data_IF_568906498579
#
_entry.id   IF_568906498579
#
_cell.length_a   1.000
_cell.length_b   1.000
_cell.length_c   1.000
_cell.angle_alpha   90.00
_cell.angle_beta   90.00
_cell.angle_gamma   90.00
#
_symmetry.space_group_name_H-M   'P 1'
#
loop_
_entity.id
_entity.type
_entity.pdbx_description
1 polymer ?
#
# COMPACT_ATOMS: atom_id res chain seq x y z
N UNK A 1 -1.03 7.83 -6.29
CA UNK A 1 -2.05 7.11 -5.76
C UNK A 1 -2.97 7.40 -5.89
N UNK A 2 -3.30 8.63 -5.54
CA UNK A 2 -5.06 9.36 -5.91
C UNK A 2 -5.30 9.65 -7.37
N UNK A 3 -4.38 10.47 -8.04
CA UNK A 3 -4.24 10.13 -9.87
C UNK A 3 -4.45 9.06 -10.33
N UNK A 4 -3.61 7.74 -9.78
CA UNK A 4 -3.67 6.82 -10.15
C UNK A 4 -4.94 5.97 -10.48
N UNK A 5 -5.04 6.27 -8.81
CA UNK A 5 -6.76 6.24 -9.38
C UNK A 5 -7.97 5.79 -9.64
N UNK A 6 -7.69 7.67 -10.03
CA UNK A 6 -8.75 8.55 -10.82
C UNK A 6 -8.94 8.05 -12.20
N UNK A 7 -7.54 8.24 -13.07
CA UNK A 7 -7.01 7.44 -14.31
C UNK A 7 -7.83 5.80 -14.34
N UNK A 8 -7.83 4.86 -13.20
CA UNK A 8 -7.96 3.59 -13.44
C UNK A 8 -9.75 3.51 -13.14
N UNK A 9 -10.36 4.53 -12.44
CA UNK A 9 -11.93 4.42 -12.17
C UNK A 9 -12.45 5.24 -13.59
N UNK A 10 -11.73 6.14 -14.47
CA UNK A 10 -12.25 6.83 -15.53
C UNK A 10 -12.36 5.56 -16.70
N UNK A 11 -11.52 4.65 -16.39
CA UNK A 11 -11.80 3.27 -17.57
C UNK A 11 -12.46 2.41 -17.29
N UNK A 12 -13.42 2.62 -16.26
CA UNK A 12 -14.69 1.44 -15.57
C UNK A 12 -15.86 2.26 -16.18
N UNK A 13 -16.95 1.24 -17.15
CA UNK A 13 -18.06 1.89 -17.83
C UNK A 13 -19.05 2.39 -16.18
N UNK A 14 -18.46 1.55 -15.13
CA UNK A 14 -19.93 1.60 -14.66
C UNK A 14 -19.37 2.36 -12.66
N UNK A 15 -18.27 3.04 -12.56
CA UNK A 15 -17.33 3.67 -11.83
C UNK A 15 -17.36 5.17 -11.87
N UNK A 16 -17.73 5.46 -11.32
CA UNK A 16 -17.04 7.55 -11.65
C UNK A 16 -17.08 8.00 -9.99
N UNK A 17 -15.98 9.21 -10.44
CA UNK A 17 -15.49 9.75 -9.17
C UNK A 17 -15.84 11.05 -8.96
N UNK A 18 -17.08 10.74 -7.61
CA UNK A 18 -18.13 11.81 -7.49
C UNK A 18 -17.63 12.70 -6.86
N UNK A 19 -16.43 12.41 -5.83
CA UNK A 19 -15.87 13.46 -4.94
C UNK A 19 -14.63 13.30 -4.11
N UNK A 20 -13.75 14.23 -4.00
CA UNK A 20 -12.37 14.24 -3.79
C UNK A 20 -12.29 15.01 -2.17
N UNK A 21 -11.29 14.23 -1.32
CA UNK A 21 -10.97 14.69 -0.02
C UNK A 21 -9.48 15.24 0.06
N UNK A 22 -9.23 15.98 0.29
CA UNK A 22 -7.60 16.29 0.72
C UNK A 22 -7.34 16.93 1.29
N UNK A 23 -6.23 17.64 2.45
CA UNK A 23 -6.17 18.62 3.61
C UNK A 23 -5.41 19.55 2.62
N UNK A 24 -4.83 18.85 1.09
CA UNK A 24 -3.96 20.04 0.66
C UNK A 24 -4.50 20.38 -0.79
N UNK A 25 -4.43 21.83 -0.90
CA UNK A 25 -5.46 22.27 -2.29
C UNK A 25 -4.89 21.95 -3.31
N UNK A 26 -3.82 21.76 -3.91
CA UNK A 26 -2.80 22.05 -5.04
C UNK A 26 -2.94 20.28 -5.04
N UNK A 27 -3.31 19.67 -3.87
CA UNK A 27 -3.50 17.97 -4.47
C UNK A 27 -5.11 17.79 -5.36
N UNK A 28 -5.85 18.74 -4.40
CA UNK A 28 -7.39 18.79 -5.24
C UNK A 28 -7.23 19.22 -6.34
N UNK A 29 -6.86 20.68 -6.91
CA UNK A 29 -6.56 20.88 -8.08
C UNK A 29 -5.63 20.16 -8.79
N UNK A 30 -5.00 19.47 -9.10
CA UNK A 30 -4.06 18.46 -10.09
C UNK A 30 -5.23 17.21 -9.91
N UNK A 31 -6.02 16.97 -8.89
CA UNK A 31 -6.35 15.76 -8.91
C UNK A 31 -7.86 16.22 -9.90
N UNK A 32 -8.50 17.65 -10.03
CA UNK A 32 -9.44 18.05 -10.45
C UNK A 32 -9.38 17.86 -12.25
N UNK A 33 -7.81 18.28 -12.06
CA UNK A 33 -7.63 18.37 -13.77
C UNK A 33 -7.13 16.84 -14.23
N UNK A 34 -7.02 16.01 -13.54
CA UNK A 34 -7.23 14.74 -14.25
C UNK A 34 -8.29 14.18 -14.14
N UNK A 35 -9.84 14.40 -14.27
CA UNK A 35 -11.13 14.57 -14.41
C UNK A 35 -11.69 14.65 -15.30
N UNK A 36 -12.36 14.12 -16.74
CA UNK A 36 -13.06 14.23 -17.23
C UNK A 36 -13.91 15.33 -17.20
N UNK A 37 -15.31 14.79 -15.93
CA UNK A 37 -15.98 15.31 -15.48
C UNK A 37 -15.23 16.28 -14.02
N UNK A 38 -16.70 16.44 -13.59
CA UNK A 38 -16.45 17.24 -11.94
C UNK A 38 -16.56 16.35 -11.09
N UNK A 39 -15.96 16.42 -10.05
CA UNK A 39 -16.15 16.08 -8.37
C UNK A 39 -16.63 17.20 -7.32
N UNK A 40 -17.36 17.02 -6.45
CA UNK A 40 -17.22 17.52 -5.35
C UNK A 40 -16.09 17.71 -4.25
N UNK A 41 -15.71 18.63 -3.96
CA UNK A 41 -14.52 18.79 -3.20
C UNK A 41 -14.75 19.15 -1.69
N UNK A 42 -14.20 18.59 -0.85
CA UNK A 42 -13.62 18.55 0.35
C UNK A 42 -12.39 18.89 1.11
N UNK A 43 -12.16 19.46 2.13
CA UNK A 43 -11.08 20.04 2.73
C UNK A 43 -11.03 19.49 4.26
N UNK A 44 -12.15 18.62 4.77
CA UNK A 44 -12.26 17.80 5.51
C UNK A 44 -12.85 16.23 5.75
N UNK A 45 -12.32 15.31 6.13
CA UNK A 45 -12.94 14.29 6.04
C UNK A 45 -14.50 13.80 6.43
N UNK A 46 -15.09 14.53 8.08
CA UNK A 46 -15.87 14.59 8.41
C UNK A 46 -17.00 15.13 7.49
N UNK A 47 -17.13 16.46 7.01
CA UNK A 47 -17.69 17.44 6.00
C UNK A 47 -18.20 15.91 4.44
N UNK A 48 -16.61 15.34 4.25
CA UNK A 48 -17.19 14.12 3.20
C UNK A 48 -18.17 12.79 3.72
N UNK A 49 -17.89 12.68 4.61
CA UNK A 49 -18.77 11.22 5.54
C UNK A 49 -20.19 11.85 5.48
N UNK A 50 -20.31 13.15 6.44
CA UNK A 50 -22.11 13.81 6.43
C UNK A 50 -22.32 13.92 4.69
N UNK A 51 -21.62 14.11 4.17
CA UNK A 51 -22.48 14.55 2.40
C UNK A 51 -22.96 13.09 2.56
N UNK A 52 -22.26 11.86 2.65
CA UNK A 52 -23.04 11.03 2.32
C UNK A 52 -23.67 10.34 0.35
N UNK A 53 -22.24 11.24 -0.14
CA UNK A 53 -22.64 10.62 -1.46
C UNK A 53 -21.82 9.46 -2.06
N UNK A 54 -20.97 9.14 -1.35
CA UNK A 54 -20.15 7.74 -2.27
C UNK A 54 -20.59 6.50 -1.78
N UNK A 55 -20.85 5.55 -2.92
CA UNK A 55 -20.76 4.05 -2.05
C UNK A 55 -19.28 3.73 -1.89
N UNK A 56 -18.36 3.58 -1.56
CA UNK A 56 -16.88 3.38 -1.90
C UNK A 56 -16.09 4.54 -1.61
N UNK A 57 -15.34 4.61 -0.76
CA UNK A 57 -13.80 5.66 -0.10
C UNK A 57 -12.48 4.71 -1.05
N UNK A 58 -11.94 5.44 -1.44
CA UNK A 58 -10.34 4.85 -1.63
C UNK A 58 -9.60 5.39 -0.81
N UNK A 59 -9.10 5.09 -0.06
CA UNK A 59 -7.51 5.94 1.05
C UNK A 59 -6.50 5.80 0.71
N UNK A 60 -6.43 6.71 -0.41
CA UNK A 60 -5.09 6.92 -0.82
C UNK A 60 -4.03 8.25 0.05
N UNK A 61 -4.04 8.17 1.73
CA UNK A 61 -3.57 9.12 2.49
C UNK A 61 -2.62 8.82 2.43
N UNK A 62 -1.35 9.56 2.92
CA UNK A 62 -0.20 9.08 3.58
C UNK A 62 -0.24 7.92 4.65
N UNK A 63 0.46 6.98 4.40
CA UNK A 63 0.55 5.82 5.29
C UNK A 63 0.15 5.65 6.76
N UNK A 64 0.99 6.40 7.18
CA UNK A 64 0.44 6.97 9.02
C UNK A 64 -0.93 7.27 9.45
N UNK A 65 -1.44 7.99 8.25
CA UNK A 65 -2.79 8.24 8.74
C UNK A 65 -4.22 7.53 8.57
N UNK A 66 -3.26 5.92 8.05
CA UNK A 66 -4.62 5.56 7.29
C UNK A 66 -5.35 4.90 8.41
N UNK A 67 -4.89 4.01 9.45
CA UNK A 67 -5.70 3.78 10.73
C UNK A 67 -6.54 5.26 11.00
N UNK A 68 -6.19 6.22 11.13
CA UNK A 68 -7.06 7.51 11.82
C UNK A 68 -8.48 7.17 10.30
N UNK A 69 -8.13 7.71 9.94
CA UNK A 69 -8.73 8.18 8.28
C UNK A 69 -10.30 6.31 8.18
N UNK A 70 -9.80 5.54 9.11
CA UNK A 70 -10.31 4.36 8.56
C UNK A 70 -11.74 4.26 10.36
N UNK A 71 -10.75 4.85 11.15
CA UNK A 71 -11.73 4.81 12.58
C UNK A 71 -12.99 6.21 11.99
N UNK A 72 -12.91 6.61 11.55
CA UNK A 72 -14.01 7.76 10.94
C UNK A 72 -14.88 6.96 9.86
N UNK A 73 -14.03 6.73 9.11
CA UNK A 73 -15.04 5.95 7.37
C UNK A 73 -15.58 4.70 8.27
N UNK A 74 -15.30 4.12 9.41
CA UNK A 74 -16.11 3.03 9.04
C UNK A 74 -17.30 2.94 9.81
N UNK A 75 -18.01 4.39 10.28
CA UNK A 75 -18.92 4.15 10.87
C UNK A 75 -19.94 4.74 9.59
N UNK A 76 -19.87 4.72 8.37
CA UNK A 76 -20.21 4.56 7.00
C UNK A 76 -20.59 2.72 7.03
N UNK A 77 -21.69 2.98 5.51
CA UNK A 77 -21.74 1.17 5.27
C UNK A 77 -21.05 1.44 3.80
N UNK A 78 -20.35 2.31 3.35
CA UNK A 78 -19.68 2.34 2.09
C UNK A 78 -18.16 0.91 2.18
N UNK A 79 -18.11 0.79 0.47
CA UNK A 79 -17.19 -0.04 0.74
C UNK A 79 -15.59 0.64 0.64
N UNK A 80 -14.85 -0.23 1.13
CA UNK A 80 -13.36 0.77 0.98
C UNK A 80 -12.35 -0.16 0.56
N UNK A 81 -11.92 0.64 -0.23
CA UNK A 81 -9.77 0.57 -1.07
C UNK A 81 -9.22 0.96 0.04
N UNK A 82 -7.99 0.32 0.81
CA UNK A 82 -7.23 1.16 1.18
C UNK A 82 -5.50 0.97 0.50
N UNK A 83 -5.22 2.00 0.24
CA UNK A 83 -3.61 1.67 0.06
C UNK A 83 -2.70 0.78 0.76
N UNK A 84 -1.31 0.26 -0.11
CA UNK A 84 -0.80 -0.43 0.79
C UNK A 84 0.71 0.53 1.37
N UNK A 85 1.08 0.41 2.45
CA UNK A 85 0.90 -0.88 3.30
C UNK A 85 -0.58 0.10 4.10
N UNK A 86 -0.69 -1.20 4.58
CA UNK A 86 -2.35 -0.94 5.60
C UNK A 86 -2.45 -0.22 6.58
N UNK A 87 -1.61 -0.46 7.43
CA UNK A 87 -0.81 -0.15 9.09
C UNK A 87 0.38 0.01 8.47
N UNK A 88 1.08 1.00 9.56
CA UNK A 88 2.65 0.99 9.62
C UNK A 88 3.43 0.44 10.74
N UNK A 89 2.39 -0.36 11.93
CA UNK A 89 2.68 -0.59 12.95
C UNK A 89 2.29 -2.25 13.17
N UNK A 90 2.32 -3.29 13.73
CA UNK A 90 1.69 -4.22 14.29
C UNK A 90 0.36 -4.08 15.25
N UNK A 91 0.86 -2.89 15.67
CA UNK A 91 -0.49 -2.05 16.98
C UNK A 91 -1.82 -1.69 15.62
N UNK A 92 -1.08 -1.25 14.73
CA UNK A 92 -2.19 -0.56 13.26
C UNK A 92 -3.24 -1.59 13.31
N UNK A 93 -2.42 -2.56 12.92
CA UNK A 93 -2.45 -3.97 12.50
C UNK A 93 -3.57 -4.61 13.12
N UNK A 94 -3.65 -4.64 14.74
CA UNK A 94 -4.12 -4.94 15.58
C UNK A 94 -5.80 -4.13 15.86
N UNK A 95 -6.12 -3.18 15.60
CA UNK A 95 -6.65 -1.86 16.07
C UNK A 95 -7.52 -1.97 14.89
N UNK A 96 -7.05 -2.46 13.37
CA UNK A 96 -7.63 -2.39 12.03
C UNK A 96 -8.70 -3.55 12.55
N UNK A 97 -8.11 -4.63 12.86
CA UNK A 97 -8.80 -5.84 12.45
C UNK A 97 -9.56 -6.26 13.87
N UNK A 98 -9.83 -5.12 14.91
CA UNK A 98 -10.52 -5.32 15.63
C UNK A 98 -11.82 -3.86 15.43
N UNK A 99 -11.34 -2.46 14.77
CA UNK A 99 -12.52 -2.14 14.16
C UNK A 99 -13.37 -2.48 13.05
N UNK A 100 -12.49 -3.47 12.22
CA UNK A 100 -13.34 -4.05 11.14
C UNK A 100 -14.38 -5.49 11.30
N UNK A 101 -13.90 -5.67 12.43
CA UNK A 101 -14.27 -7.25 12.51
C UNK A 101 -15.89 -7.57 12.32
N UNK A 102 -16.95 -6.66 12.55
CA UNK A 102 -17.97 -6.92 12.14
C UNK A 102 -18.47 -5.84 10.82
N UNK A 103 -17.43 -5.19 10.08
CA UNK A 103 -18.18 -3.88 9.48
C UNK A 103 -18.57 -4.70 7.71
N UNK A 104 -19.83 -4.48 7.51
CA UNK A 104 -21.17 -4.67 7.01
C UNK A 104 -20.43 -4.82 5.15
N UNK A 105 -19.43 -4.09 5.05
CA UNK A 105 -19.29 -3.90 3.70
C UNK A 105 -17.71 -4.50 3.12
N UNK A 106 -17.67 -4.50 2.25
CA UNK A 106 -15.90 -4.95 1.76
C UNK A 106 -14.60 -4.24 2.20
N UNK A 107 -14.00 -4.61 2.47
CA UNK A 107 -12.82 -3.96 2.62
C UNK A 107 -11.82 -4.88 1.86
N UNK A 108 -10.85 -4.29 0.88
CA UNK A 108 -10.11 -4.15 -0.21
C UNK A 108 -8.67 -3.54 0.21
N UNK A 109 -7.58 -4.41 0.46
CA UNK A 109 -5.93 -3.19 0.26
C UNK A 109 -5.37 -3.70 -1.02
N UNK A 110 -4.94 -2.58 -1.86
CA UNK A 110 -4.61 -2.57 -2.75
C UNK A 110 -3.04 -2.95 -3.52
N UNK A 111 -3.15 -4.24 -3.30
CA UNK A 111 -1.85 -5.19 -3.10
C UNK A 111 -1.90 -5.41 -4.94
N UNK A 112 -1.97 -4.56 -5.54
CA UNK A 112 -2.09 -4.59 -7.01
C UNK A 112 -0.73 -5.55 -8.15
N UNK A 113 0.10 -5.87 -7.00
CA UNK A 113 0.87 -6.99 -7.99
C UNK A 113 0.56 -8.48 -7.65
N UNK A 114 -0.78 -8.50 -7.05
CA UNK A 114 -1.18 -10.10 -7.14
C UNK A 114 -2.24 -9.66 -8.89
N UNK A 115 -2.39 -8.64 -8.81
CA UNK A 115 -3.37 -8.02 -10.76
C UNK A 115 -2.35 -8.31 -11.72
N UNK A 116 -1.45 -7.42 -11.69
CA UNK A 116 -0.30 -7.65 -12.88
C UNK A 116 -0.33 -8.89 -13.79
N UNK A 117 -0.70 -8.63 -15.15
CA UNK A 117 -0.64 -9.98 -15.77
C UNK A 117 0.52 -10.64 -16.01
N UNK A 118 1.86 -10.40 -15.96
CA UNK A 118 2.26 -11.71 -15.96
C UNK A 118 2.74 -11.83 -14.76
N UNK A 119 2.25 -11.64 -13.93
CA UNK A 119 2.95 -12.01 -12.02
C UNK A 119 1.19 -12.93 -11.90
N UNK A 120 0.49 -12.50 -12.42
CA UNK A 120 -0.71 -13.96 -12.39
C UNK A 120 -0.92 -14.97 -13.45
N UNK A 121 0.07 -14.84 -14.22
CA UNK A 121 0.32 -16.12 -15.19
C UNK A 121 1.07 -17.08 -15.08
N UNK A 122 2.41 -16.35 -13.93
CA UNK A 122 3.24 -16.98 -13.59
C UNK A 122 2.72 -17.77 -11.75
N UNK A 123 2.06 -17.38 -11.44
CA UNK A 123 0.89 -17.89 -10.23
C UNK A 123 0.12 -18.99 -10.99
N UNK A 124 -0.67 -18.77 -11.72
CA UNK A 124 -1.52 -19.72 -12.14
C UNK A 124 -0.64 -21.36 -12.61
N UNK A 125 0.70 -20.55 -13.70
CA UNK A 125 1.17 -22.03 -13.69
C UNK A 125 2.15 -22.73 -12.32
N UNK A 126 2.27 -22.26 -11.24
CA UNK A 126 2.68 -22.18 -10.36
C UNK A 126 1.23 -23.33 -9.54
N UNK A 127 0.99 -22.58 -9.16
CA UNK A 127 -0.59 -23.51 -8.46
C UNK A 127 -0.80 -24.45 -9.24
N UNK A 128 -1.25 -24.51 -10.61
CA UNK A 128 -1.94 -25.64 -11.61
C UNK A 128 -0.81 -26.57 -11.04
N UNK A 129 0.50 -26.50 -11.09
CA UNK A 129 1.37 -27.14 -11.21
C UNK A 129 2.55 -27.98 -12.32
N UNK A 130 2.30 -26.33 -13.54
CA UNK A 130 2.11 -26.95 -14.50
C UNK A 130 3.69 -26.66 -15.09
N UNK A 131 4.82 -26.10 -14.03
CA UNK A 131 6.22 -26.18 -13.84
C UNK A 131 6.61 -26.91 -13.10
N UNK A 132 5.86 -27.70 -12.23
CA UNK A 132 6.49 -28.60 -10.85
C UNK A 132 5.77 -27.72 -9.60
N UNK A 133 6.96 -28.57 -8.62
CA UNK A 133 6.64 -28.17 -6.97
C UNK A 133 7.70 -26.75 -7.29
N UNK A 134 7.47 -25.77 -6.25
CA UNK A 134 7.71 -24.19 -6.16
C UNK A 134 9.16 -25.40 -4.71
N UNK A 135 10.00 -24.89 -5.27
CA UNK A 135 11.12 -25.19 -3.96
C UNK A 135 11.89 -24.09 -3.54
N UNK A 136 12.11 -22.82 -4.56
CA UNK A 136 12.47 -21.21 -4.23
C UNK A 136 11.31 -20.74 -4.91
N UNK A 137 11.58 -19.58 -4.52
CA UNK A 137 11.06 -18.16 -4.99
C UNK A 137 12.33 -16.93 -4.65
N UNK A 138 12.47 -16.14 -5.68
CA UNK A 138 13.66 -14.91 -5.64
C UNK A 138 12.67 -13.91 -6.10
N UNK A 139 12.36 -12.80 -5.23
CA UNK A 139 12.41 -11.79 -5.44
C UNK A 139 13.05 -10.27 -5.86
N UNK A 140 13.31 -10.04 -6.72
CA UNK A 140 14.27 -8.60 -6.71
C UNK A 140 13.53 -7.24 -6.99
N UNK A 141 13.50 -6.29 -6.11
CA UNK A 141 13.31 -5.14 -6.35
C UNK A 141 14.49 -4.04 -6.27
N UNK A 142 15.21 -3.77 -7.77
CA UNK A 142 16.25 -3.31 -7.79
C UNK A 142 15.51 -1.54 -8.64
N UNK A 143 15.86 -0.68 -8.03
CA UNK A 143 14.72 0.72 -8.48
C UNK A 143 15.78 1.71 -8.01
N UNK A 144 15.18 3.06 -8.30
CA UNK A 144 15.40 4.35 -7.70
C UNK A 144 14.83 4.55 -6.25
N UNK A 145 15.40 5.34 -5.74
CA UNK A 145 14.86 5.98 -4.24
C UNK A 145 13.49 6.38 -4.42
N UNK A 146 13.27 6.70 -3.21
CA UNK A 146 11.63 7.15 -2.82
C UNK A 146 11.41 8.47 -3.38
N UNK A 147 10.49 8.77 -4.18
CA UNK A 147 9.89 9.96 -4.92
C UNK A 147 9.58 10.68 -3.69
N UNK A 148 9.82 12.15 -4.55
CA UNK A 148 9.63 13.61 -3.38
C UNK A 148 8.04 13.20 -3.35
N UNK A 149 7.59 13.48 -1.77
CA UNK A 149 5.92 13.60 -1.68
C UNK A 149 5.91 15.07 -1.03
N UNK A 150 4.47 15.39 -0.79
CA UNK A 150 4.14 16.28 0.01
C UNK A 150 4.83 16.39 1.31
N UNK A 151 5.53 17.50 1.65
CA UNK A 151 6.38 17.70 2.82
C UNK A 151 7.36 16.54 3.23
N UNK A 152 7.76 15.56 2.30
CA UNK A 152 8.65 14.37 2.48
C UNK A 152 8.64 13.80 3.72
N UNK A 153 6.69 13.21 4.03
CA UNK A 153 6.81 12.21 5.28
C UNK A 153 7.40 10.73 4.58
N UNK A 154 7.66 10.26 3.63
CA UNK A 154 8.22 9.19 3.05
C UNK A 154 9.20 8.72 3.41
N UNK A 155 10.14 9.85 4.43
CA UNK A 155 11.83 9.65 4.43
C UNK A 155 11.94 8.83 5.84
N UNK A 156 10.39 8.83 6.54
CA UNK A 156 11.06 8.76 7.93
C UNK A 156 9.92 7.70 8.29
N UNK A 157 10.68 6.42 8.66
CA UNK A 157 10.01 5.10 8.96
C UNK A 157 9.02 5.42 9.87
N UNK A 158 8.60 6.24 10.81
CA UNK A 158 7.90 6.37 11.45
C UNK A 158 6.19 6.53 10.77
N UNK A 159 6.78 7.25 9.73
CA UNK A 159 5.30 7.94 8.55
C UNK A 159 5.09 6.66 7.87
N UNK A 160 5.59 5.56 7.33
CA UNK A 160 5.80 4.72 6.44
C UNK A 160 5.83 2.98 7.01
N UNK A 161 6.59 2.85 8.10
CA UNK A 161 6.54 1.75 8.72
C UNK A 161 8.85 0.82 7.65
N UNK A 162 8.74 1.70 7.35
CA UNK A 162 10.44 1.96 6.77
C UNK A 162 10.03 1.31 5.43
N UNK A 163 10.88 1.19 4.13
CA UNK A 163 11.20 0.35 3.19
C UNK A 163 10.72 -0.83 2.73
N UNK A 164 10.68 -2.05 3.84
CA UNK A 164 10.25 -2.96 4.04
C UNK A 164 8.62 -3.26 4.72
N UNK A 165 8.37 -2.06 4.62
CA UNK A 165 7.04 -2.36 5.16
C UNK A 165 5.95 -1.46 3.96
N UNK A 166 6.23 -0.38 3.75
CA UNK A 166 6.34 0.60 2.84
C UNK A 166 6.13 0.24 1.49
N UNK A 167 7.23 -0.42 1.28
CA UNK A 167 7.83 -0.94 -0.55
C UNK A 167 7.31 -2.94 -0.35
N UNK A 168 8.03 -3.30 0.34
CA UNK A 168 8.16 -4.65 0.41
C UNK A 168 7.07 -5.29 0.79
N UNK A 169 6.47 -4.70 1.53
CA UNK A 169 4.63 -5.33 1.82
C UNK A 169 4.28 -5.98 0.36
N UNK A 170 4.21 -5.51 -0.87
CA UNK A 170 3.65 -6.12 -1.88
C UNK A 170 4.62 -7.72 -2.55
N UNK A 171 5.70 -7.86 -1.80
CA UNK A 171 6.99 -8.56 -2.07
C UNK A 171 6.39 -9.90 -1.10
N UNK A 172 6.17 -9.55 0.25
CA UNK A 172 5.78 -10.71 1.02
C UNK A 172 4.66 -11.02 0.90
N UNK A 173 4.08 -9.95 0.67
CA UNK A 173 2.02 -10.30 0.06
C UNK A 173 2.37 -11.44 -0.50
N UNK A 174 3.00 -11.50 -2.05
CA UNK A 174 3.22 -11.95 -3.07
C UNK A 174 3.77 -13.14 -2.64
N UNK A 175 4.52 -13.64 -2.12
CA UNK A 175 5.30 -14.70 -1.60
C UNK A 175 4.52 -15.46 -0.82
N UNK A 176 3.37 -14.77 0.17
CA UNK A 176 2.43 -16.02 0.97
C UNK A 176 1.18 -16.12 -0.07
N UNK A 177 1.34 -15.72 -0.71
CA UNK A 177 0.44 -15.70 -2.34
C UNK A 177 0.95 -16.74 -2.90
N UNK A 178 2.12 -16.64 -3.47
CA UNK A 178 2.73 -17.99 -4.23
C UNK A 178 2.72 -18.89 -3.60
N UNK A 179 3.17 -18.98 -2.24
CA UNK A 179 3.55 -20.12 -1.44
C UNK A 179 2.54 -21.19 -1.05
N UNK A 180 1.00 -20.05 -0.85
CA UNK A 180 -0.09 -20.81 -0.23
C UNK A 180 0.31 -21.46 1.35
N UNK A 181 1.30 -20.46 1.25
CA UNK A 181 1.87 -21.19 2.95
C UNK A 181 1.65 -19.86 4.02
N UNK A 182 2.28 -20.22 5.12
CA UNK A 182 2.65 -19.36 6.48
C UNK A 182 4.19 -19.31 6.46
N UNK A 183 4.46 -17.95 7.03
CA UNK A 183 6.41 -17.95 7.05
C UNK A 183 6.65 -18.44 8.59
N UNK A 184 7.66 -19.22 8.99
CA UNK A 184 7.81 -19.39 9.65
C UNK A 184 9.38 -19.33 10.88
N UNK A 185 10.12 -18.44 9.50
CA UNK A 185 11.47 -17.99 9.96
C UNK A 185 11.95 -17.10 9.01
N UNK A 186 12.28 -15.85 9.90
CA UNK A 186 12.56 -15.15 8.82
C UNK A 186 14.32 -14.59 9.45
N UNK A 187 15.03 -14.17 8.01
CA UNK A 187 16.52 -13.83 8.73
C UNK A 187 16.18 -12.59 7.53
N UNK A 188 16.61 -11.33 8.01
CA UNK A 188 17.10 -10.40 7.59
C UNK A 188 17.99 -9.29 7.82
N UNK A 189 18.76 -8.49 6.66
CA UNK A 189 19.89 -7.42 7.01
C UNK A 189 20.24 -6.73 6.69
N UNK A 190 20.32 -5.30 6.12
CA UNK A 190 19.76 -4.23 5.57
C UNK A 190 20.41 -3.47 6.67
N UNK A 191 20.59 -2.18 5.58
CA UNK A 191 20.77 -0.56 6.06
C UNK A 191 20.37 0.84 5.06
N UNK A 192 20.66 1.61 5.12
CA UNK A 192 20.68 2.90 4.76
C UNK A 192 22.33 3.14 4.28
N UNK A 193 22.33 2.86 2.79
CA UNK A 193 24.04 3.27 2.09
C UNK A 193 24.25 4.46 1.18
N UNK A 194 22.92 4.94 0.81
CA UNK A 194 23.01 5.96 -0.32
C UNK A 194 21.43 7.21 0.13
N UNK A 195 20.70 6.95 0.30
CA UNK A 195 19.23 7.01 -0.02
C UNK A 195 19.60 8.58 1.38
N UNK A 196 19.31 9.58 0.70
CA UNK A 196 19.04 11.01 1.55
C UNK A 196 19.76 11.36 2.74
N UNK A 197 21.37 10.38 2.84
CA UNK A 197 21.85 10.85 3.90
C UNK A 197 22.00 12.84 4.51
N UNK A 198 22.19 13.02 3.40
CA UNK A 198 22.52 14.33 2.93
C UNK A 198 21.60 15.21 3.85
N UNK A 199 20.26 14.63 3.96
CA UNK A 199 18.86 15.50 3.61
C UNK A 199 18.68 15.69 5.47
N UNK A 200 18.21 17.07 5.68
CA UNK A 200 18.30 17.28 7.23
C UNK A 200 16.59 18.15 7.33
N UNK A 201 15.68 17.76 8.15
CA UNK A 201 14.28 18.33 8.94
C UNK A 201 14.43 18.80 10.28
N UNK A 202 14.86 20.03 10.01
CA UNK A 202 15.32 20.74 11.52
C UNK A 202 16.14 19.28 12.18
N UNK A 203 15.91 18.68 13.45
CA UNK A 203 16.86 18.11 14.25
C UNK A 203 16.41 16.51 13.68
N UNK A 204 16.03 16.18 12.98
CA UNK A 204 15.85 15.08 12.12
C UNK A 204 16.24 14.98 10.42
N UNK A 205 16.97 13.41 10.79
CA UNK A 205 17.63 12.78 9.36
C UNK A 205 16.46 11.70 8.85
N UNK A 206 16.66 11.58 7.31
CA UNK A 206 15.61 10.33 6.95
C UNK A 206 16.69 8.97 7.70
N UNK A 207 15.32 7.95 7.55
CA UNK A 207 16.26 6.82 8.45
C UNK A 207 15.68 5.17 7.69
N UNK A 208 15.30 5.85 6.51
CA UNK A 208 14.44 4.55 5.43
C UNK A 208 15.85 3.80 5.20
N UNK A 209 15.66 2.55 5.29
CA UNK A 209 16.83 1.68 4.48
C UNK A 209 16.81 1.55 3.16
N UNK A 210 18.06 1.20 2.23
CA UNK A 210 17.67 1.41 0.89
C UNK A 210 18.37 -0.18 0.10
N UNK A 211 18.80 -0.57 1.25
CA UNK A 211 18.86 -2.08 0.68
C UNK A 211 18.91 -3.67 1.71
N UNK A 212 18.32 -4.04 1.30
CA UNK A 212 18.14 -5.14 1.89
C UNK A 212 18.05 -7.19 1.85
N UNK A 213 18.48 -7.62 2.05
CA UNK A 213 18.61 -9.05 1.89
C UNK A 213 16.96 -9.85 3.12
N UNK A 214 15.95 -10.30 2.61
CA UNK A 214 15.40 -11.22 3.61
C UNK A 214 14.87 -12.80 3.25
N UNK A 215 15.63 -13.20 4.03
CA UNK A 215 14.79 -14.87 3.27
C UNK A 215 14.16 -15.29 4.38
N UNK A 216 12.82 -15.66 3.75
CA UNK A 216 11.68 -16.25 4.32
C UNK A 216 11.53 -18.11 4.50
N UNK A 217 11.94 -18.74 5.46
CA UNK A 217 10.99 -20.12 5.62
C UNK A 217 9.65 -20.59 5.31
N UNK A 218 9.17 -21.01 4.89
CA UNK A 218 7.87 -21.07 5.11
C UNK A 218 7.61 -23.19 5.71
N UNK A 219 5.88 -23.14 6.10
CA UNK A 219 5.74 -24.43 6.52
C UNK A 219 5.65 -25.33 5.33
N UNK A 220 5.58 -25.45 4.40
CA UNK A 220 5.57 -26.11 3.30
C UNK A 220 6.48 -26.32 3.15
N UNK A 221 8.06 -25.86 3.16
CA UNK A 221 9.24 -25.87 3.13
C UNK A 221 10.03 -25.52 2.06
N UNK A 222 9.15 -24.12 1.24
CA UNK A 222 9.70 -23.41 0.40
C UNK A 222 10.31 -22.55 0.55
N UNK A 223 11.83 -21.90 0.40
CA UNK A 223 12.03 -20.79 0.88
C UNK A 223 12.15 -19.87 -0.12
N UNK A 224 11.99 -18.52 0.52
CA UNK A 224 11.79 -17.31 -0.11
C UNK A 224 13.10 -16.39 0.10
N UNK A 225 13.47 -15.57 -1.21
CA UNK A 225 14.65 -14.56 -0.86
C UNK A 225 14.06 -13.03 -1.55
N UNK A 226 13.89 -11.89 -0.84
CA UNK A 226 13.57 -10.64 -1.09
C UNK A 226 15.23 -10.07 -2.09
N UNK A 227 15.31 -9.35 -2.29
CA UNK A 227 16.94 -8.85 -2.82
C UNK A 227 16.23 -7.10 -2.87
N UNK A 228 16.61 -6.31 -2.41
CA UNK A 228 16.11 -5.01 -2.23
C UNK A 228 17.62 -4.46 -2.54
N UNK A 229 17.60 -3.38 -3.44
CA UNK A 229 18.35 -2.21 -3.76
C UNK A 229 17.25 -1.03 -4.32
N UNK A 230 17.40 0.07 -3.70
CA UNK A 230 16.92 1.70 -4.17
C UNK A 230 17.49 2.46 -3.99
#
# INVERSE_FOLDING_TARGET
>A
MGREHIRNIDIIDEAEVVALCDTNKNSIDQSLSTLEGGAETFSDLDNLIDANLVDAYIIATPNFTHIDVLKKIIKTNAHLLIEKPLCTTVKDCVDFQNLTKNYPSLIWTAMEYRYMPPIDKIIKKIHNKTIGNLHMLTIREHRFPFLEKVDDWNRFSINTGGTLVEKCCHFFDLMRFITQSEAVKVYASGKQDVNHLNEKYGDKTPDIIDNAFVIVDFENGVRCLLDLCM
#
